data_IF_706939941282
#
_entry.id   IF_706939941282
#
_cell.length_a   1.000
_cell.length_b   1.000
_cell.length_c   1.000
_cell.angle_alpha   90.00
_cell.angle_beta   90.00
_cell.angle_gamma   90.00
#
_symmetry.space_group_name_H-M   'P 1'
#
loop_
_entity.id
_entity.type
_entity.pdbx_description
1 polymer ?
#
# COMPACT_ATOMS: atom_id res chain seq x y z
N UNK A 1 25.70 3.67 -8.71
CA UNK A 1 25.74 2.96 -9.86
C UNK A 1 24.99 4.30 -11.22
N UNK A 2 26.32 4.82 -11.75
CA UNK A 2 25.76 5.58 -12.70
C UNK A 2 24.70 6.42 -12.29
N UNK A 3 25.29 7.44 -11.43
CA UNK A 3 24.47 8.85 -11.29
C UNK A 3 22.98 8.67 -10.59
N UNK A 4 22.69 7.80 -10.53
CA UNK A 4 21.78 7.60 -9.48
C UNK A 4 21.61 6.98 -7.75
N UNK A 5 20.75 7.72 -7.45
CA UNK A 5 20.66 7.70 -5.50
C UNK A 5 19.91 6.26 -5.48
N UNK A 6 19.99 4.99 -4.95
CA UNK A 6 19.34 3.82 -4.59
C UNK A 6 19.10 3.89 -3.17
N UNK A 7 17.66 3.96 -2.71
CA UNK A 7 17.70 3.80 -1.43
C UNK A 7 16.46 2.77 -0.63
N UNK A 8 16.50 2.26 0.30
CA UNK A 8 15.44 1.52 0.90
C UNK A 8 14.50 2.13 2.08
N UNK A 9 13.31 2.03 2.20
CA UNK A 9 12.76 2.40 2.98
C UNK A 9 11.98 0.91 4.09
N UNK A 10 12.56 1.23 5.24
CA UNK A 10 12.17 -0.18 6.20
C UNK A 10 11.21 0.47 7.55
N UNK A 11 10.54 0.00 7.61
CA UNK A 11 9.10 0.42 8.66
C UNK A 11 9.52 -0.51 9.69
N UNK A 12 9.42 0.00 10.85
CA UNK A 12 9.35 -0.98 11.91
C UNK A 12 7.97 -1.53 13.06
N UNK A 13 7.55 -2.39 13.18
CA UNK A 13 6.37 -2.93 13.45
C UNK A 13 6.40 -3.98 14.44
N UNK A 14 5.36 -3.60 15.54
CA UNK A 14 5.67 -4.56 16.16
C UNK A 14 4.54 -5.83 16.83
N UNK A 15 3.77 -5.79 15.19
CA UNK A 15 2.27 -6.92 15.42
C UNK A 15 3.15 -8.29 14.44
N UNK A 16 2.14 -9.34 14.70
CA UNK A 16 2.62 -10.46 14.06
C UNK A 16 1.84 -10.48 12.76
N UNK A 17 3.61 -10.80 12.05
CA UNK A 17 3.22 -10.60 10.12
C UNK A 17 1.96 -10.67 9.93
N UNK A 18 1.50 -9.33 9.37
CA UNK A 18 0.90 -9.37 8.38
C UNK A 18 1.36 -10.06 7.12
N UNK A 19 0.37 -10.55 5.92
CA UNK A 19 0.73 -10.57 4.81
C UNK A 19 1.63 -9.20 3.83
N UNK A 20 2.71 -9.50 2.99
CA UNK A 20 3.09 -8.12 2.85
C UNK A 20 3.67 -8.66 1.49
N UNK A 21 3.17 -8.92 0.22
CA UNK A 21 3.11 -9.34 -1.12
C UNK A 21 3.35 -8.54 -2.01
N UNK A 22 4.35 -8.78 -3.23
CA UNK A 22 4.48 -7.88 -4.46
C UNK A 22 3.22 -7.17 -4.94
N UNK A 23 1.92 -8.48 -4.66
CA UNK A 23 0.89 -8.26 -5.37
C UNK A 23 0.13 -7.26 -4.57
N UNK A 24 0.35 -7.15 -3.32
CA UNK A 24 -0.39 -6.13 -2.72
C UNK A 24 -0.05 -4.67 -2.78
N UNK A 25 1.22 -4.70 -3.28
CA UNK A 25 1.80 -3.50 -3.73
C UNK A 25 1.57 -2.99 -4.90
N UNK A 26 1.41 -4.21 -5.82
CA UNK A 26 0.86 -2.98 -7.42
C UNK A 26 -0.52 -3.22 -7.11
N UNK A 27 -1.70 -3.87 -6.57
CA UNK A 27 -3.04 -3.34 -6.10
C UNK A 27 -3.28 -2.34 -5.36
N UNK A 28 -2.17 -1.49 -5.08
CA UNK A 28 -2.19 -0.60 -3.94
C UNK A 28 -3.30 -0.68 -3.06
N UNK A 29 -3.24 -2.02 -2.44
CA UNK A 29 -3.79 -2.38 -0.74
C UNK A 29 -2.88 -1.39 -0.07
N UNK A 30 -1.53 -1.62 -0.06
CA UNK A 30 -0.98 -1.42 0.93
C UNK A 30 0.02 0.02 0.72
N UNK A 31 -0.43 1.26 1.12
CA UNK A 31 0.30 2.28 0.62
C UNK A 31 1.35 2.96 1.47
N UNK A 32 1.42 2.20 2.62
CA UNK A 32 2.55 3.02 3.66
C UNK A 32 4.29 3.19 2.88
N UNK A 33 4.50 1.75 2.66
CA UNK A 33 6.16 2.17 2.03
C UNK A 33 5.79 3.06 0.99
N UNK A 34 5.12 2.37 -0.12
CA UNK A 34 5.09 3.32 -1.46
C UNK A 34 4.92 4.70 -1.19
N UNK A 35 3.96 5.16 -0.01
CA UNK A 35 3.86 7.00 -0.13
C UNK A 35 5.13 7.06 0.55
N UNK A 36 5.97 6.74 1.37
CA UNK A 36 7.39 6.87 2.06
C UNK A 36 8.12 7.18 0.69
N UNK A 37 8.46 5.89 0.29
CA UNK A 37 9.15 5.86 -0.97
C UNK A 37 9.35 7.39 -2.06
N UNK A 38 7.92 7.65 -2.22
CA UNK A 38 7.50 8.75 -3.22
C UNK A 38 7.76 9.81 -2.28
N UNK A 39 7.56 10.01 -0.94
CA UNK A 39 8.04 11.25 -0.15
C UNK A 39 9.86 11.29 -0.35
N UNK A 40 10.42 10.34 -0.13
CA UNK A 40 11.98 10.14 0.04
C UNK A 40 12.35 11.23 -1.41
N UNK A 41 11.70 10.15 -2.29
CA UNK A 41 12.25 10.97 -3.53
C UNK A 41 12.22 12.44 -3.49
N UNK A 42 10.31 13.04 -3.27
CA UNK A 42 10.32 14.08 -3.56
C UNK A 42 10.70 15.25 -3.05
N UNK A 43 10.82 14.99 -1.24
CA UNK A 43 10.93 15.98 -0.28
C UNK A 43 12.87 16.20 -0.34
N UNK A 44 13.67 14.78 -0.38
CA UNK A 44 14.72 14.73 0.27
C UNK A 44 16.15 14.71 -1.23
N UNK A 45 15.42 14.33 -2.28
CA UNK A 45 16.36 14.54 -3.52
C UNK A 45 15.00 15.04 -4.93
N UNK A 46 14.90 16.32 -4.56
CA UNK A 46 14.49 17.40 -5.78
C UNK A 46 14.71 17.40 -6.61
N UNK A 47 14.32 16.99 -7.91
CA UNK A 47 15.08 17.46 -9.42
C UNK A 47 16.36 16.16 -9.63
N UNK A 48 16.84 15.23 -8.73
CA UNK A 48 17.57 14.01 -8.58
C UNK A 48 17.43 12.93 -9.47
N UNK A 49 17.86 12.01 -10.11
CA UNK A 49 17.79 10.54 -10.22
C UNK A 49 17.87 9.65 -8.92
N UNK A 50 16.14 9.49 -8.48
CA UNK A 50 16.70 8.62 -7.11
C UNK A 50 15.32 6.88 -7.23
N UNK A 51 15.52 6.29 -6.85
CA UNK A 51 14.28 5.42 -6.53
C UNK A 51 15.01 4.46 -5.76
N UNK A 52 13.91 3.83 -5.09
CA UNK A 52 13.90 2.88 -3.52
C UNK A 52 14.74 1.57 -4.53
N UNK A 53 15.43 0.92 -3.48
CA UNK A 53 15.95 -0.34 -4.12
C UNK A 53 15.61 -1.67 -2.90
N UNK A 54 14.09 -0.75 -2.44
CA UNK A 54 13.56 -2.04 -1.75
C UNK A 54 12.34 -1.74 -0.32
N UNK A 55 11.49 -2.16 -0.43
CA UNK A 55 10.24 -1.36 0.75
C UNK A 55 10.01 -2.59 1.74
N UNK A 56 10.09 -2.29 2.81
CA UNK A 56 10.19 -3.23 3.67
C UNK A 56 9.51 -2.73 4.65
N UNK A 57 9.01 -4.40 5.72
CA UNK A 57 8.77 -4.42 7.00
C UNK A 57 9.37 -5.43 8.04
N UNK A 58 10.18 -4.41 9.39
CA UNK A 58 10.97 -5.02 10.20
C UNK A 58 10.22 -5.19 11.75
N UNK A 59 9.85 -6.72 11.53
CA UNK A 59 8.76 -6.95 12.58
C UNK A 59 10.42 -6.84 14.09
N UNK A 60 9.96 -6.31 15.38
CA UNK A 60 10.28 -5.76 16.48
C UNK A 60 10.07 -7.47 17.61
N UNK A 61 10.29 -8.39 17.43
CA UNK A 61 9.91 -9.41 18.63
C UNK A 61 10.36 -9.16 19.52
N UNK A 62 9.69 -9.80 20.51
CA UNK A 62 10.47 -10.75 21.89
C UNK A 62 11.94 -11.29 21.59
N UNK A 63 11.67 -12.40 20.33
CA UNK A 63 12.32 -13.60 19.75
C UNK A 63 13.62 -12.72 19.20
N UNK A 64 13.69 -11.68 18.77
CA UNK A 64 14.62 -10.74 18.03
C UNK A 64 13.72 -9.99 16.80
N UNK A 65 14.68 -9.40 15.89
CA UNK A 65 14.05 -8.90 14.66
C UNK A 65 14.01 -9.85 13.32
N UNK A 66 12.79 -9.66 13.03
CA UNK A 66 12.52 -10.49 11.77
C UNK A 66 11.92 -9.79 10.73
N UNK A 67 12.57 -9.74 9.38
CA UNK A 67 12.29 -9.16 8.38
C UNK A 67 11.55 -9.84 7.37
N UNK A 68 10.23 -8.81 7.02
CA UNK A 68 9.56 -9.19 5.91
C UNK A 68 9.12 -8.48 4.65
N UNK A 69 9.82 -8.87 3.60
CA UNK A 69 10.33 -8.61 2.44
C UNK A 69 9.40 -9.86 1.66
N UNK A 70 8.91 -8.81 0.47
CA UNK A 70 8.89 -9.71 -0.72
C UNK A 70 10.10 -10.20 -1.21
N UNK A 71 9.87 -11.44 -2.11
CA UNK A 71 11.12 -11.90 -2.62
C UNK A 71 11.72 -10.90 -3.41
N UNK A 72 12.79 -11.09 -3.54
CA UNK A 72 13.51 -10.03 -4.24
C UNK A 72 13.55 -9.93 -5.24
N UNK A 73 13.10 -11.00 -6.28
CA UNK A 73 12.78 -11.17 -7.55
C UNK A 73 11.24 -10.51 -7.27
N UNK A 74 10.70 -10.51 -6.81
CA UNK A 74 9.00 -10.15 -6.91
C UNK A 74 9.00 -8.54 -7.03
N UNK A 75 10.19 -7.50 -6.26
CA UNK A 75 10.18 -6.47 -6.16
C UNK A 75 11.51 -6.16 -7.09
N UNK A 76 12.18 -6.93 -8.13
CA UNK A 76 13.06 -6.39 -9.18
C UNK A 76 12.78 -5.18 -9.63
N UNK A 77 11.42 -5.09 -9.83
CA UNK A 77 11.20 -4.30 -10.90
C UNK A 77 10.98 -2.61 -10.12
N UNK A 78 11.14 -2.36 -8.84
CA UNK A 78 11.58 -1.16 -8.34
C UNK A 78 13.18 -0.72 -8.29
N UNK A 79 14.06 -1.80 -9.08
CA UNK A 79 14.61 -1.05 -9.28
C UNK A 79 15.36 -0.62 -11.16
N UNK A 80 13.99 -0.91 -11.67
CA UNK A 80 13.62 -0.47 -13.22
C UNK A 80 13.33 1.03 -13.28
N UNK A 81 14.04 1.71 -13.65
CA UNK A 81 13.28 2.85 -13.82
C UNK A 81 12.32 3.50 -14.57
N UNK A 82 11.98 2.90 -15.15
CA UNK A 82 10.85 3.12 -16.08
C UNK A 82 9.29 2.64 -15.49
N UNK A 83 9.73 1.50 -14.95
CA UNK A 83 8.32 0.57 -13.96
C UNK A 83 8.38 1.54 -12.69
N UNK A 84 9.38 2.03 -12.30
CA UNK A 84 9.42 3.08 -11.05
C UNK A 84 8.40 4.04 -10.64
N UNK A 85 8.91 4.55 -11.92
CA UNK A 85 8.19 6.24 -12.55
C UNK A 85 6.67 6.13 -12.66
N UNK A 86 6.38 4.72 -13.57
CA UNK A 86 5.18 4.17 -13.63
C UNK A 86 4.28 4.32 -12.59
N UNK A 87 4.96 3.02 -11.67
CA UNK A 87 3.92 3.14 -10.44
C UNK A 87 4.04 4.16 -9.63
N UNK A 88 4.79 4.99 -9.82
CA UNK A 88 4.81 6.32 -9.07
C UNK A 88 3.19 6.88 -9.29
N UNK A 89 3.68 7.01 -10.96
CA UNK A 89 2.20 8.13 -11.43
C UNK A 89 1.35 7.50 -11.33
N UNK A 90 0.84 6.14 -11.39
CA UNK A 90 -0.64 5.63 -10.61
C UNK A 90 -0.83 5.58 -9.19
N UNK A 91 -0.01 5.53 -8.46
CA UNK A 91 0.32 5.59 -6.81
C UNK A 91 -0.14 7.20 -6.94
N UNK A 92 -0.12 7.91 -7.08
CA UNK A 92 -0.49 9.33 -7.27
C UNK A 92 -1.57 9.76 -7.83
N UNK A 93 -2.01 8.82 -8.71
CA UNK A 93 -3.57 9.07 -9.56
C UNK A 93 -4.43 8.34 -8.58
N UNK A 94 -3.81 7.43 -7.89
CA UNK A 94 -4.47 6.31 -7.06
C UNK A 94 -5.45 7.27 -6.00
N UNK A 95 -4.17 8.18 -5.13
CA UNK A 95 -4.39 8.49 -3.87
C UNK A 95 -4.77 9.92 -3.94
N UNK A 96 -4.94 10.73 -5.39
CA UNK A 96 -5.80 11.51 -5.51
C UNK A 96 -7.43 11.33 -5.46
N UNK A 97 -7.59 10.33 -6.51
CA UNK A 97 -8.73 9.54 -6.49
C UNK A 97 -9.40 8.79 -5.24
N UNK A 98 -8.62 8.50 -4.42
CA UNK A 98 -9.08 8.10 -2.76
C UNK A 98 -9.35 8.96 -2.22
N UNK A 99 -8.73 10.52 -1.81
CA UNK A 99 -8.62 11.84 -1.53
C UNK A 99 -10.50 12.31 -1.96
N UNK A 100 -10.31 12.81 -3.02
CA UNK A 100 -11.57 12.92 -3.82
C UNK A 100 -12.78 12.19 -3.36
N UNK A 101 -12.65 11.12 -3.77
CA UNK A 101 -13.77 10.56 -3.05
C UNK A 101 -14.19 10.39 -1.00
N UNK A 102 -13.30 10.39 -0.39
CA UNK A 102 -13.30 11.10 1.07
C UNK A 102 -14.23 11.99 1.52
N UNK A 103 -13.29 13.39 0.43
CA UNK A 103 -13.99 14.86 0.55
C UNK A 103 -15.41 14.70 -0.07
N UNK A 104 -15.73 14.10 -1.08
CA UNK A 104 -17.28 13.90 -1.50
C UNK A 104 -17.99 13.34 -1.16
N UNK A 105 -17.79 12.61 -0.09
CA UNK A 105 -18.75 11.71 1.43
C UNK A 105 -19.17 10.34 0.84
N UNK A 106 -18.02 9.70 -0.11
CA UNK A 106 -18.15 8.89 -0.92
C UNK A 106 -17.12 7.61 0.39
N UNK A 107 -18.51 7.13 1.18
CA UNK A 107 -18.14 5.62 2.05
C UNK A 107 -18.85 4.55 2.05
N UNK A 108 -18.88 4.03 0.51
CA UNK A 108 -19.29 2.52 0.43
C UNK A 108 -19.02 1.35 1.63
N UNK A 109 -19.71 1.09 1.77
CA UNK A 109 -19.93 -1.16 3.20
C UNK A 109 -19.37 -1.61 1.86
N UNK A 110 -18.11 -1.80 1.58
CA UNK A 110 -17.62 -2.82 0.97
C UNK A 110 -15.96 -3.32 1.73
N UNK A 111 -16.24 -4.09 2.71
CA UNK A 111 -14.85 -4.76 3.37
C UNK A 111 -14.84 -6.19 2.30
N UNK A 112 -12.82 -5.52 2.07
CA UNK A 112 -12.68 -7.16 1.32
C UNK A 112 -12.92 -8.60 2.00
N UNK A 113 -12.74 -8.36 4.06
CA UNK A 113 -12.59 -9.64 4.31
C UNK A 113 -13.99 -9.74 4.87
N UNK A 114 -14.66 -10.70 5.19
CA UNK A 114 -15.37 -11.48 5.69
C UNK A 114 -15.50 -11.46 7.22
N UNK A 115 -14.09 -11.27 8.24
CA UNK A 115 -13.89 -10.78 9.38
C UNK A 115 -13.81 -9.51 9.25
N UNK A 116 -14.24 -8.38 8.55
CA UNK A 116 -14.13 -7.12 9.04
C UNK A 116 -14.27 -6.49 10.32
N UNK A 117 -15.10 -7.28 10.97
CA UNK A 117 -15.84 -6.46 12.31
C UNK A 117 -14.81 -7.37 13.40
N UNK A 118 -13.47 -8.42 13.28
CA UNK A 118 -13.31 -8.62 14.51
C UNK A 118 -12.09 -7.38 15.30
N UNK A 119 -11.68 -6.59 14.20
CA UNK A 119 -10.62 -5.67 14.81
C UNK A 119 -11.53 -4.45 14.42
N UNK A 120 -12.18 -4.13 14.42
CA UNK A 120 -13.04 -2.69 13.86
C UNK A 120 -13.96 -2.09 14.71
N UNK A 121 -13.91 -1.52 15.18
CA UNK A 121 -14.34 -0.43 16.59
C UNK A 121 -15.82 -0.16 15.87
N UNK A 122 -16.05 -0.07 14.60
CA UNK A 122 -17.35 0.31 14.57
C UNK A 122 -18.02 -0.84 13.90
N UNK A 123 -17.69 -2.06 14.21
CA UNK A 123 -18.28 -3.23 13.71
C UNK A 123 -20.08 -3.34 14.01
N UNK A 124 -20.27 -2.65 14.94
CA UNK A 124 -21.69 -2.80 15.74
C UNK A 124 -22.32 -1.39 15.17
N UNK A 125 -22.06 -0.16 14.62
CA UNK A 125 -23.02 0.19 13.91
C UNK A 125 -22.99 0.28 12.42
N UNK A 126 -21.81 -0.47 11.88
CA UNK A 126 -21.58 -0.39 10.24
C UNK A 126 -22.97 -1.82 9.34
N UNK A 127 -23.44 -2.33 10.36
CA UNK A 127 -24.70 -2.59 9.86
C UNK A 127 -24.16 -3.89 8.69
N UNK A 128 -22.72 -4.29 8.47
CA UNK A 128 -22.11 -5.15 7.57
C UNK A 128 -22.80 -6.47 7.63
N UNK A 129 -23.08 -6.79 8.70
CA UNK A 129 -24.44 -8.12 8.37
C UNK A 129 -25.44 -8.47 8.12
N UNK A 130 -25.83 -7.25 8.24
CA UNK A 130 -26.97 -7.13 7.11
C UNK A 130 -26.96 -7.00 6.03
N UNK A 131 -26.27 -5.78 5.69
CA UNK A 131 -26.08 -5.18 4.37
C UNK A 131 -25.94 -6.51 3.46
N UNK A 132 -24.86 -7.31 4.25
CA UNK A 132 -24.45 -8.87 3.17
C UNK A 132 -25.89 -9.37 2.43
N UNK A 133 -26.63 -9.55 3.61
CA UNK A 133 -27.69 -10.30 2.50
C UNK A 133 -28.47 -9.38 1.43
N UNK A 134 -28.36 -8.10 1.24
CA UNK A 134 -29.37 -7.36 -0.06
C UNK A 134 -28.48 -7.33 -0.92
N UNK A 135 -26.84 -7.69 -0.94
CA UNK A 135 -26.47 -7.89 -2.29
C UNK A 135 -26.15 -6.97 -3.18
N UNK A 136 -26.04 -5.63 -2.57
CA UNK A 136 -25.61 -4.30 -2.62
C UNK A 136 -23.96 -4.37 -3.33
N UNK A 137 -24.06 -4.34 -4.66
CA UNK A 137 -22.90 -4.13 -5.27
C UNK A 137 -22.88 -2.62 -5.56
N UNK A 138 -21.24 -2.27 -4.76
CA UNK A 138 -20.95 -0.67 -5.22
C UNK A 138 -19.92 -0.93 -6.49
N UNK A 139 -20.04 -0.26 -7.39
CA UNK A 139 -19.11 0.30 -8.30
C UNK A 139 -18.40 1.15 -7.68
N UNK A 140 -17.11 0.47 -7.26
CA UNK A 140 -16.11 1.35 -6.71
C UNK A 140 -15.06 1.89 -7.11
N UNK A 141 -15.83 1.73 -8.92
CA UNK A 141 -14.38 2.20 -9.75
C UNK A 141 -13.32 2.22 -9.63
N UNK A 142 -12.85 0.99 -8.70
CA UNK A 142 -11.16 0.75 -8.81
C UNK A 142 -10.54 0.39 -9.78
N UNK A 143 -8.91 0.60 -10.01
CA UNK A 143 -8.32 0.53 -11.43
C UNK A 143 -8.82 -0.85 -11.34
N UNK A 144 -8.57 -1.62 -12.08
CA UNK A 144 -8.52 -3.29 -12.42
C UNK A 144 -7.54 -3.86 -12.10
N UNK A 145 -7.59 -4.53 -11.56
CA UNK A 145 -6.08 -4.82 -11.35
C UNK A 145 -5.78 -5.96 -12.63
N UNK A 146 -4.77 -5.31 -13.02
CA UNK A 146 -3.73 -5.95 -14.30
C UNK A 146 -2.64 -5.99 -13.66
#
# INVERSE_FOLDING_TARGET
IGDEIGFWVIDYKTGRAGSYTAGELTRFEKLQLPLYALAVERLFFPGQKVRPLGLAYWLVTDTGPKPVLPSRQSLAWLADTKRWAEFRRQLEAWVAMLVERIRGARFPLAPKSDTCTETCSFGQVCRIAQSRNTGKLWDLGLPANT
#
